data_IF_830705771924
#
_entry.id   IF_830705771924
#
_cell.length_a   1.000
_cell.length_b   1.000
_cell.length_c   1.000
_cell.angle_alpha   90.00
_cell.angle_beta   90.00
_cell.angle_gamma   90.00
#
_symmetry.space_group_name_H-M   'P 1'
#
loop_
_entity.id
_entity.type
_entity.pdbx_description
1 polymer ?
#
# COMPACT_ATOMS: atom_id res chain seq x y z
N UNK A 1 -11.22 -2.83 10.02
CA UNK A 1 -12.41 -4.15 10.80
C UNK A 1 -12.67 -4.90 9.82
N UNK A 2 -12.59 -5.17 8.72
CA UNK A 2 -13.23 -6.22 7.44
C UNK A 2 -12.22 -7.35 7.57
N UNK A 3 -10.71 -6.72 7.25
CA UNK A 3 -9.69 -8.08 7.60
C UNK A 3 -9.28 -8.62 9.13
N UNK A 4 -9.69 -7.90 10.00
CA UNK A 4 -9.69 -8.37 11.39
C UNK A 4 -10.53 -9.78 11.12
N UNK A 5 -11.84 -9.58 10.50
CA UNK A 5 -12.82 -10.63 10.38
C UNK A 5 -12.37 -11.74 9.59
N UNK A 6 -11.88 -11.62 8.63
CA UNK A 6 -11.31 -12.84 7.24
C UNK A 6 -9.53 -13.40 7.67
N UNK A 7 -9.34 -12.66 8.62
CA UNK A 7 -7.99 -13.40 9.01
C UNK A 7 -7.86 -14.89 8.93
N UNK A 8 -7.05 -15.77 8.71
CA UNK A 8 -6.90 -17.24 8.91
C UNK A 8 -7.95 -17.48 7.72
N UNK A 9 -8.96 -16.74 7.39
CA UNK A 9 -9.92 -17.39 6.01
C UNK A 9 -9.55 -17.43 4.74
N UNK A 10 -10.22 -18.29 3.82
CA UNK A 10 -9.96 -18.36 3.02
C UNK A 10 -10.84 -17.16 2.14
N UNK A 11 -9.71 -16.38 1.51
CA UNK A 11 -9.83 -15.10 0.50
C UNK A 11 -11.52 -15.39 -0.25
N UNK A 12 -12.25 -14.14 0.02
CA UNK A 12 -13.37 -14.73 -0.61
C UNK A 12 -13.12 -14.64 -2.23
N UNK A 13 -14.19 -15.25 -3.06
CA UNK A 13 -14.19 -15.34 -4.76
C UNK A 13 -14.10 -13.95 -4.96
N UNK A 14 -15.14 -12.77 -4.96
CA UNK A 14 -15.15 -11.85 -5.05
C UNK A 14 -13.92 -10.67 -5.05
N UNK A 15 -12.72 -10.91 -4.04
CA UNK A 15 -11.39 -10.65 -4.32
C UNK A 15 -10.69 -10.93 -5.17
N UNK A 16 -10.83 -12.24 -5.96
CA UNK A 16 -9.98 -13.21 -6.66
C UNK A 16 -10.08 -12.74 -8.21
N UNK A 17 -11.40 -12.45 -8.45
CA UNK A 17 -12.36 -11.84 -9.96
C UNK A 17 -11.57 -11.32 -10.40
N UNK A 18 -10.98 -11.52 -11.70
CA UNK A 18 -9.97 -10.39 -12.74
C UNK A 18 -8.74 -10.05 -12.23
N UNK A 19 -8.72 -10.75 -10.79
CA UNK A 19 -7.13 -10.13 -10.62
C UNK A 19 -5.81 -11.39 -11.02
N UNK A 20 -4.88 -10.82 -11.33
CA UNK A 20 -3.85 -11.70 -11.70
C UNK A 20 -2.76 -11.77 -10.28
N UNK A 21 -2.42 -13.05 -9.74
CA UNK A 21 -1.21 -13.21 -9.01
C UNK A 21 -0.34 -14.11 -9.12
N UNK A 22 1.02 -13.07 -8.87
CA UNK A 22 2.32 -13.60 -8.66
C UNK A 22 2.14 -15.28 -7.67
N UNK A 23 2.84 -15.91 -8.19
CA UNK A 23 3.22 -16.59 -7.47
C UNK A 23 2.28 -17.71 -6.51
N UNK A 24 0.89 -17.09 -6.35
CA UNK A 24 -0.21 -17.82 -5.69
C UNK A 24 -0.70 -18.87 -6.51
N UNK A 25 -0.83 -20.26 -6.17
CA UNK A 25 -1.21 -21.23 -6.95
C UNK A 25 -2.69 -21.78 -4.97
N UNK A 26 -4.12 -22.16 -6.06
CA UNK A 26 -5.00 -21.95 -5.29
C UNK A 26 -5.48 -20.92 -4.59
N UNK A 27 -6.58 -20.87 -3.61
CA UNK A 27 -7.38 -20.10 -2.97
C UNK A 27 -6.52 -19.27 -1.91
N UNK A 28 -5.78 -18.15 -1.72
CA UNK A 28 -5.30 -18.01 -0.73
C UNK A 28 -5.71 -17.04 0.63
N UNK A 29 -4.94 -17.85 1.84
CA UNK A 29 -5.74 -17.12 2.80
C UNK A 29 -5.57 -15.58 3.50
N UNK A 30 -6.42 -15.03 4.01
CA UNK A 30 -6.80 -13.80 3.98
C UNK A 30 -5.69 -13.53 5.50
N UNK A 31 -4.91 -12.63 5.64
CA UNK A 31 -3.75 -12.08 6.17
C UNK A 31 -4.45 -10.77 7.25
N UNK A 32 -5.02 -11.34 8.44
CA UNK A 32 -5.07 -9.52 8.69
C UNK A 32 -4.30 -8.90 9.44
N UNK A 33 -4.69 -7.43 9.66
CA UNK A 33 -3.61 -6.70 9.86
C UNK A 33 -2.57 -7.18 11.54
N UNK A 34 -1.08 -6.74 11.49
CA UNK A 34 -0.53 -6.87 12.07
C UNK A 34 -0.26 -6.16 12.70
N UNK A 35 -0.58 -5.01 13.13
CA UNK A 35 -0.64 -3.34 13.75
C UNK A 35 -1.67 -3.23 14.20
N UNK A 36 -1.49 -2.28 14.91
CA UNK A 36 -2.89 -1.40 15.53
C UNK A 36 -2.63 -0.29 14.78
N UNK A 37 -4.27 0.59 14.42
CA UNK A 37 -4.20 1.79 13.88
C UNK A 37 -5.14 2.52 15.35
N UNK A 38 -4.74 3.78 15.05
CA UNK A 38 -5.55 4.38 15.91
C UNK A 38 -5.68 5.63 14.84
N UNK A 39 -7.09 6.83 15.16
CA UNK A 39 -7.66 8.06 14.46
C UNK A 39 -6.69 9.40 15.55
N UNK A 40 -6.31 10.03 14.47
CA UNK A 40 -4.68 10.91 14.79
C UNK A 40 -5.15 12.09 14.00
N UNK A 41 -5.03 13.83 14.70
CA UNK A 41 -5.52 14.62 14.03
C UNK A 41 -6.74 14.87 13.75
N UNK A 42 -7.37 16.52 13.29
CA UNK A 42 -8.43 16.73 12.96
C UNK A 42 -8.99 16.02 11.91
N UNK A 43 -8.33 15.99 10.93
CA UNK A 43 -8.87 14.75 9.74
C UNK A 43 -8.98 13.41 10.12
N UNK A 44 -9.17 13.04 11.24
CA UNK A 44 -9.38 11.76 11.95
C UNK A 44 -8.86 10.66 11.32
N UNK A 45 -7.56 10.87 10.48
CA UNK A 45 -6.74 9.69 9.69
C UNK A 45 -6.35 8.80 10.46
N UNK A 46 -6.32 7.24 9.71
CA UNK A 46 -5.46 5.99 10.70
C UNK A 46 -4.28 6.35 10.50
N UNK A 47 -3.72 6.10 11.20
CA UNK A 47 -2.05 6.23 11.38
C UNK A 47 -1.73 4.75 12.25
N UNK A 48 -0.50 3.91 11.68
CA UNK A 48 -0.17 2.55 12.95
C UNK A 48 0.59 3.02 13.53
N UNK A 49 0.45 2.07 14.35
CA UNK A 49 1.40 2.35 15.61
C UNK A 49 3.37 1.95 15.18
N UNK A 50 3.34 1.78 14.29
CA UNK A 50 4.59 1.70 13.87
C UNK A 50 5.06 2.74 13.54
N UNK A 51 4.41 4.03 13.20
CA UNK A 51 4.47 5.23 12.16
C UNK A 51 4.26 6.56 13.75
N UNK A 52 4.59 6.86 14.84
CA UNK A 52 4.77 7.61 16.08
C UNK A 52 4.60 8.78 15.62
N UNK A 53 5.85 9.45 14.74
CA UNK A 53 6.18 11.03 14.01
C UNK A 53 5.22 10.96 13.05
N UNK A 54 4.42 10.19 12.60
CA UNK A 54 3.58 10.62 11.22
C UNK A 54 2.37 11.25 11.83
N UNK A 55 2.23 11.06 13.43
CA UNK A 55 0.70 11.56 13.69
C UNK A 55 1.10 12.83 14.00
N UNK A 56 2.04 13.47 14.67
CA UNK A 56 2.35 14.84 14.90
C UNK A 56 1.59 16.16 13.32
N UNK A 57 2.24 15.36 11.72
CA UNK A 57 1.94 15.70 10.90
C UNK A 57 0.63 15.13 9.99
N UNK A 58 -0.41 14.82 10.59
CA UNK A 58 -1.73 13.57 10.05
C UNK A 58 -2.09 14.46 9.09
N UNK A 59 -2.14 15.86 9.75
CA UNK A 59 -3.06 16.42 9.23
C UNK A 59 -2.81 17.78 7.74
N UNK A 60 -1.24 17.64 8.06
CA UNK A 60 -0.84 18.34 6.90
C UNK A 60 -0.54 17.66 5.30
N UNK A 61 -0.80 16.29 5.64
CA UNK A 61 -0.86 15.16 4.94
C UNK A 61 -2.22 14.63 4.02
N UNK A 62 -2.16 14.42 2.60
CA UNK A 62 -3.04 13.85 1.95
C UNK A 62 -2.62 12.66 1.72
N UNK A 63 -3.86 11.78 2.63
CA UNK A 63 -3.83 10.05 2.14
C UNK A 63 -4.48 9.67 0.58
N UNK A 64 -3.81 9.20 -0.48
CA UNK A 64 -4.44 8.43 -1.28
C UNK A 64 -4.61 6.68 -1.18
N UNK A 65 -5.57 6.66 -0.75
CA UNK A 65 -5.73 5.22 -0.48
C UNK A 65 -5.95 3.84 -1.35
N UNK A 66 -6.63 4.95 -2.62
CA UNK A 66 -6.61 3.39 -3.49
C UNK A 66 -5.38 3.33 -4.69
N UNK A 67 -4.47 3.76 -4.37
CA UNK A 67 -3.40 4.01 -5.61
C UNK A 67 -3.04 2.33 -5.92
N UNK A 68 -3.15 2.14 -6.79
CA UNK A 68 -2.72 0.92 -7.44
C UNK A 68 -2.05 1.10 -8.60
N UNK A 69 -0.96 -0.76 -9.31
CA UNK A 69 -0.67 -0.79 -10.50
C UNK A 69 -0.68 -1.78 -11.35
N UNK A 70 -0.73 -2.00 -12.19
CA UNK A 70 -0.53 -2.96 -12.93
C UNK A 70 0.15 -3.78 -13.01
N UNK A 71 1.52 -3.20 -12.55
CA UNK A 71 2.76 -3.95 -12.76
C UNK A 71 2.38 -4.87 -11.28
N UNK A 72 2.30 -6.60 -11.86
CA UNK A 72 2.50 -7.32 -10.73
C UNK A 72 3.28 -7.52 -9.90
N UNK A 73 4.65 -8.02 -10.46
CA UNK A 73 5.53 -7.55 -9.72
C UNK A 73 6.79 -6.35 -9.02
N UNK A 74 6.86 -7.19 -7.75
CA UNK A 74 7.68 -6.01 -6.58
C UNK A 74 8.58 -4.66 -7.52
N UNK A 75 9.89 -5.27 -8.21
CA UNK A 75 10.56 -4.45 -8.74
C UNK A 75 9.98 -2.90 -9.71
N UNK A 76 9.37 -3.76 -10.77
CA UNK A 76 8.83 -2.92 -11.55
C UNK A 76 7.88 -2.29 -11.21
N UNK A 77 6.89 -2.83 -9.75
CA UNK A 77 5.66 -1.78 -9.21
C UNK A 77 6.55 -0.42 -8.34
N UNK A 78 7.82 -1.17 -7.57
CA UNK A 78 8.44 -0.15 -7.06
C UNK A 78 9.40 1.15 -8.08
N UNK A 79 9.84 1.17 -9.11
CA UNK A 79 10.31 1.28 -10.22
C UNK A 79 9.25 2.38 -10.67
N UNK A 80 8.01 2.00 -10.90
CA UNK A 80 6.84 2.79 -11.51
C UNK A 80 6.38 3.82 -10.59
N UNK A 81 6.17 3.27 -9.03
CA UNK A 81 5.95 4.46 -8.10
C UNK A 81 7.12 5.41 -7.71
N UNK A 82 8.16 5.29 -8.26
CA UNK A 82 8.98 6.19 -7.87
C UNK A 82 9.89 7.13 -9.09
N UNK A 83 9.53 6.90 -10.63
CA UNK A 83 10.21 7.00 -11.47
C UNK A 83 8.92 7.32 -12.97
N UNK A 84 7.89 6.98 -12.55
CA UNK A 84 6.90 7.20 -13.26
C UNK A 84 6.72 6.09 -14.55
N UNK A 85 7.81 5.32 -14.74
CA UNK A 85 8.08 4.15 -15.19
C UNK A 85 8.62 2.49 -14.60
N UNK A 86 8.03 1.70 -15.54
CA UNK A 86 8.44 0.31 -14.73
C UNK A 86 9.80 -0.05 -15.21
N UNK A 87 10.59 0.55 -16.01
CA UNK A 87 11.55 0.69 -16.82
C UNK A 87 13.34 1.46 -15.88
N UNK A 88 14.34 0.55 -15.80
CA UNK A 88 15.42 1.33 -14.62
C UNK A 88 15.78 2.57 -15.75
N UNK A 89 16.49 3.34 -14.78
CA UNK A 89 17.39 4.62 -16.26
C UNK A 89 16.65 5.85 -16.12
N UNK A 90 15.13 6.00 -15.03
CA UNK A 90 15.05 7.15 -14.66
C UNK A 90 15.01 7.84 -13.55
N UNK A 91 15.18 8.84 -13.36
CA UNK A 91 15.38 9.38 -11.92
C UNK A 91 14.24 9.08 -10.92
N UNK A 92 14.20 9.32 -10.21
CA UNK A 92 13.40 9.43 -8.98
C UNK A 92 12.90 11.03 -8.50
N UNK A 93 11.74 10.90 -7.87
CA UNK A 93 11.05 12.23 -7.50
C UNK A 93 12.03 13.36 -6.44
N UNK A 94 12.54 12.17 -5.76
CA UNK A 94 14.04 12.32 -4.84
C UNK A 94 15.25 13.27 -5.46
N UNK A 95 15.55 12.52 -6.73
CA UNK A 95 16.67 12.64 -7.38
C UNK A 95 16.05 13.91 -8.16
N UNK A 96 14.52 14.63 -8.88
CA UNK A 96 14.67 15.46 -9.05
C UNK A 96 14.57 16.60 -7.98
N UNK A 97 13.87 16.18 -7.07
CA UNK A 97 14.26 17.90 -5.82
C UNK A 97 15.96 17.57 -5.56
N UNK A 98 16.49 17.75 -5.41
CA UNK A 98 17.86 17.46 -5.38
C UNK A 98 18.60 17.74 -6.65
N UNK A 99 18.24 17.40 -7.34
CA UNK A 99 18.98 18.22 -8.74
C UNK A 99 18.92 20.06 -9.22
N UNK A 100 17.58 20.41 -8.48
CA UNK A 100 17.07 21.38 -8.99
C UNK A 100 16.14 22.33 -8.39
#
# INVERSE_FOLDING_TARGET
>A
PILHKLDGQDCPQSFLEGKRFAFLTGVPKMMGPKANFKQYGQSGAFVSEHLPYLTEMVDDLTFLKAVHTNEFNHAPGQLFMHTGSPRMGRPSIGSWVTYG
#
